data_IF_695524954509
#
_entry.id   IF_695524954509
#
_cell.length_a   1.000
_cell.length_b   1.000
_cell.length_c   1.000
_cell.angle_alpha   90.00
_cell.angle_beta   90.00
_cell.angle_gamma   90.00
#
_symmetry.space_group_name_H-M   'P 1'
#
loop_
_entity.id
_entity.type
_entity.pdbx_description
1 polymer ?
#
# COMPACT_ATOMS: atom_id res chain seq x y z
N UNK A 1 -8.10 -0.95 -2.47
CA UNK A 1 -8.92 0.36 -1.93
C UNK A 1 -9.16 1.42 -2.97
N UNK A 2 -10.34 1.94 -2.49
CA UNK A 2 -10.86 3.16 -2.85
C UNK A 2 -9.88 4.08 -2.86
N UNK A 3 -9.99 5.41 -3.55
CA UNK A 3 -8.97 6.49 -3.14
C UNK A 3 -9.35 7.67 -1.88
N UNK A 4 -10.89 7.67 -2.26
CA UNK A 4 -11.54 8.00 -0.89
C UNK A 4 -11.22 7.58 0.33
N UNK A 5 -11.01 6.36 0.70
CA UNK A 5 -10.98 5.80 1.92
C UNK A 5 -8.90 6.24 2.40
N UNK A 6 -8.30 6.38 1.60
CA UNK A 6 -7.10 6.66 1.58
C UNK A 6 -6.65 7.97 1.86
N UNK A 7 -8.13 8.86 1.54
CA UNK A 7 -7.57 10.70 1.19
C UNK A 7 -8.24 10.54 3.04
N UNK A 8 -9.45 10.23 3.48
CA UNK A 8 -9.85 10.14 4.89
C UNK A 8 -9.31 9.27 6.01
N UNK A 9 -7.94 8.96 5.85
CA UNK A 9 -6.42 8.68 6.52
C UNK A 9 -5.85 9.88 7.00
N UNK A 10 -5.59 9.98 8.47
CA UNK A 10 -4.37 10.00 8.76
C UNK A 10 -3.08 10.22 8.33
N UNK A 11 -2.21 10.97 8.86
CA UNK A 11 -0.77 10.99 8.21
C UNK A 11 -0.29 9.54 8.86
N UNK A 12 -0.25 9.74 10.11
CA UNK A 12 0.29 8.50 11.11
C UNK A 12 -0.72 6.97 10.73
N UNK A 13 -1.62 7.06 10.19
CA UNK A 13 -2.70 6.14 9.50
C UNK A 13 -2.08 5.54 8.44
N UNK A 14 -1.90 6.50 7.63
CA UNK A 14 -0.94 5.97 6.32
C UNK A 14 0.58 5.51 6.75
N UNK A 15 0.76 6.17 7.42
CA UNK A 15 2.39 5.42 7.85
C UNK A 15 1.84 4.02 8.00
N UNK A 16 1.36 3.94 9.03
CA UNK A 16 1.04 2.43 9.84
C UNK A 16 0.96 1.46 8.58
N UNK A 17 -0.25 1.81 7.69
CA UNK A 17 -0.64 1.00 6.66
C UNK A 17 0.77 0.68 5.47
N UNK A 18 1.37 1.91 5.23
CA UNK A 18 2.07 1.60 4.60
C UNK A 18 3.04 0.58 4.51
N UNK A 19 3.43 0.61 6.10
CA UNK A 19 4.28 -0.45 6.83
C UNK A 19 3.98 -1.89 6.73
N UNK A 20 2.31 -2.04 6.90
CA UNK A 20 1.45 -3.20 7.57
C UNK A 20 1.41 -4.07 5.56
N UNK A 21 1.15 -2.79 4.64
CA UNK A 21 0.73 -3.39 3.44
C UNK A 21 2.56 -3.93 2.78
N UNK A 22 3.25 -3.73 3.35
CA UNK A 22 4.89 -3.86 2.71
C UNK A 22 5.74 -5.15 3.35
N UNK A 23 4.92 -5.42 4.37
CA UNK A 23 5.10 -6.93 5.63
C UNK A 23 4.14 -7.39 4.81
N UNK A 24 2.99 -7.53 4.12
CA UNK A 24 2.46 -8.74 3.60
C UNK A 24 2.54 -8.36 1.85
N UNK A 25 3.03 -7.58 1.57
CA UNK A 25 3.84 -8.07 -0.04
C UNK A 25 5.09 -9.30 0.04
N UNK A 26 5.28 -8.71 0.80
CA UNK A 26 7.01 -9.74 1.71
C UNK A 26 6.37 -11.19 1.77
N UNK A 27 5.32 -11.49 3.06
CA UNK A 27 4.80 -12.33 3.20
C UNK A 27 4.08 -13.27 1.56
N UNK A 28 3.76 -12.47 0.74
CA UNK A 28 3.23 -13.01 -0.23
C UNK A 28 4.15 -13.10 -1.54
N UNK A 29 4.97 -12.49 -1.21
CA UNK A 29 6.07 -13.04 -2.30
C UNK A 29 6.51 -14.18 -1.87
N UNK A 30 7.01 -14.10 -0.65
CA UNK A 30 8.14 -15.55 0.20
C UNK A 30 6.57 -17.14 -0.46
N UNK A 31 5.79 -16.82 0.10
CA UNK A 31 4.30 -17.47 -0.43
C UNK A 31 5.27 -17.95 -1.91
N UNK A 32 5.01 -17.25 -2.78
CA UNK A 32 5.14 -17.25 -4.16
C UNK A 32 6.41 -18.42 -4.34
N UNK A 33 7.49 -18.00 -3.48
CA UNK A 33 8.66 -18.64 -4.19
C UNK A 33 8.89 -19.70 -3.18
N UNK A 34 8.04 -20.30 -1.92
CA UNK A 34 8.26 -21.42 -1.14
C UNK A 34 7.27 -22.64 -2.01
N UNK A 35 6.40 -22.50 -2.45
CA UNK A 35 4.85 -23.37 -2.62
C UNK A 35 4.16 -23.06 -3.96
N UNK A 36 4.42 -21.94 -4.62
CA UNK A 36 3.86 -21.37 -5.96
C UNK A 36 2.19 -21.11 -5.66
N UNK A 37 2.63 -19.48 -5.31
CA UNK A 37 1.03 -19.11 -5.17
C UNK A 37 0.24 -19.27 -6.12
N UNK A 38 -1.22 -19.69 -5.54
CA UNK A 38 -2.07 -20.16 -7.26
C UNK A 38 -3.05 -18.60 -7.00
N UNK A 39 -2.46 -17.52 -6.34
CA UNK A 39 -3.46 -15.98 -6.47
C UNK A 39 -2.16 -15.38 -6.76
N UNK A 40 -1.63 -15.23 -7.96
CA UNK A 40 -0.57 -13.99 -8.02
C UNK A 40 -1.03 -12.47 -8.14
N UNK A 41 -2.55 -12.53 -8.73
CA UNK A 41 -3.06 -11.36 -8.98
C UNK A 41 -3.27 -10.59 -7.57
N UNK A 42 -2.88 -11.14 -6.27
CA UNK A 42 -3.38 -10.41 -5.03
C UNK A 42 -1.61 -9.54 -4.98
N UNK A 43 -0.76 -9.97 -5.50
CA UNK A 43 0.66 -9.35 -5.41
C UNK A 43 0.15 -7.91 -6.24
N UNK A 44 -0.20 -7.97 -7.37
CA UNK A 44 -0.51 -6.76 -8.51
C UNK A 44 -1.69 -5.63 -7.75
N UNK A 45 -2.63 -6.51 -6.75
CA UNK A 45 -3.64 -5.74 -6.17
C UNK A 45 -2.97 -4.80 -5.10
N UNK A 46 -2.05 -5.54 -3.70
CA UNK A 46 -1.22 -4.84 -3.23
C UNK A 46 -0.33 -4.28 -3.77
N UNK A 47 0.84 -4.13 -4.35
CA UNK A 47 1.53 -3.05 -4.95
C UNK A 47 -0.04 -2.16 -5.39
N UNK A 48 -0.82 -1.94 -6.21
CA UNK A 48 -1.60 -0.57 -6.51
C UNK A 48 -1.80 -0.02 -5.22
N UNK A 49 -2.61 -0.77 -4.32
CA UNK A 49 -3.15 0.14 -3.00
C UNK A 49 -1.71 1.04 -1.92
N UNK A 50 -0.60 0.50 -2.61
CA UNK A 50 0.49 0.58 -1.84
C UNK A 50 0.77 1.84 -2.52
N UNK A 51 1.30 1.61 -3.83
CA UNK A 51 1.55 3.20 -4.73
C UNK A 51 0.04 4.08 -4.54
N UNK A 52 -0.91 3.68 -4.36
CA UNK A 52 -1.82 5.27 -4.34
C UNK A 52 -1.34 5.97 -2.47
N UNK A 53 -1.39 4.69 -1.59
CA UNK A 53 -0.90 5.48 0.03
C UNK A 53 0.14 6.11 -0.26
N UNK A 54 1.29 6.08 -1.22
CA UNK A 54 2.52 6.66 -1.38
C UNK A 54 2.13 7.93 -2.36
N UNK A 55 0.96 7.98 -3.04
CA UNK A 55 1.18 9.04 -3.66
C UNK A 55 0.15 10.14 -2.95
N UNK A 56 -0.47 9.83 -2.22
CA UNK A 56 -1.39 10.69 -1.18
C UNK A 56 -0.60 11.09 -0.12
N UNK A 57 0.51 10.17 0.36
CA UNK A 57 1.27 10.54 1.04
C UNK A 57 2.36 12.04 0.39
N UNK A 58 2.94 11.45 -0.45
CA UNK A 58 3.51 12.78 -1.56
C UNK A 58 2.74 13.81 -1.76
N UNK A 59 1.41 13.75 -2.24
CA UNK A 59 0.62 15.10 -2.73
C UNK A 59 0.36 15.48 -1.29
N UNK A 60 0.01 15.08 0.25
CA UNK A 60 0.19 16.15 1.20
C UNK A 60 1.35 17.03 1.34
N UNK A 61 2.51 15.80 1.41
CA UNK A 61 3.55 16.59 1.41
C UNK A 61 4.15 17.56 0.32
N UNK A 62 3.41 17.71 -0.97
CA UNK A 62 3.90 18.36 -2.21
C UNK A 62 2.77 19.44 -2.30
N UNK A 63 1.66 19.48 -0.98
CA UNK A 63 1.21 20.98 -1.56
C UNK A 63 1.40 21.57 -0.35
N UNK A 64 2.09 22.91 -0.59
CA UNK A 64 2.77 23.73 0.53
C UNK A 64 1.56 23.74 1.09
N UNK A 65 1.23 23.88 2.37
CA UNK A 65 0.43 25.29 3.12
C UNK A 65 0.88 26.38 2.84
N UNK A 66 0.13 26.80 2.01
CA UNK A 66 -0.15 28.39 1.58
C UNK A 66 -1.21 29.02 2.30
#
# INVERSE_FOLDING_TARGET
MKPTEIRNLTEQELVLKEQNMRQELQKVRFKKHVGGLANTATIKKLKKDLARVLTEMNARQQSPKA
#
